data_IF_018475863406
#
_entry.id   IF_018475863406
#
_cell.length_a   1.000
_cell.length_b   1.000
_cell.length_c   1.000
_cell.angle_alpha   90.00
_cell.angle_beta   90.00
_cell.angle_gamma   90.00
#
_symmetry.space_group_name_H-M   'P 1'
#
loop_
_entity.id
_entity.type
_entity.pdbx_description
1 polymer ?
#
# COMPACT_ATOMS: atom_id res chain seq x y z
N UNK A 1 15.39 -4.40 -19.47
CA UNK A 1 15.80 -4.11 -18.10
C UNK A 1 17.15 -4.11 -18.13
N UNK A 2 17.99 -3.23 -17.48
CA UNK A 2 19.86 -3.34 -16.89
C UNK A 2 20.60 -4.30 -16.56
N UNK A 3 21.17 -5.24 -16.50
CA UNK A 3 21.08 -6.27 -16.02
C UNK A 3 22.91 -6.43 -16.11
N UNK A 4 23.54 -6.91 -15.13
CA UNK A 4 24.61 -7.28 -14.94
C UNK A 4 25.22 -8.80 -14.65
N UNK A 5 26.49 -8.93 -14.66
CA UNK A 5 27.18 -10.59 -14.59
C UNK A 5 27.02 -10.94 -13.31
N UNK A 6 26.24 -12.35 -12.97
CA UNK A 6 25.92 -12.50 -11.71
C UNK A 6 27.46 -13.09 -11.09
N UNK A 7 27.21 -14.02 -10.25
CA UNK A 7 28.26 -15.18 -9.77
C UNK A 7 28.46 -16.10 -10.43
N UNK A 8 27.74 -17.07 -11.12
CA UNK A 8 28.17 -17.49 -12.48
C UNK A 8 28.73 -17.01 -13.64
N UNK A 9 29.65 -17.80 -13.93
CA UNK A 9 30.14 -17.18 -15.11
C UNK A 9 29.76 -17.20 -16.93
N UNK A 10 28.05 -18.20 -16.95
CA UNK A 10 27.05 -18.53 -18.32
C UNK A 10 26.70 -16.45 -18.67
N UNK A 11 26.51 -17.04 -19.66
CA UNK A 11 26.24 -15.56 -20.80
C UNK A 11 24.49 -15.51 -19.89
N UNK A 12 23.84 -16.76 -19.91
CA UNK A 12 22.60 -16.62 -19.42
C UNK A 12 22.12 -16.20 -17.80
N UNK A 13 23.33 -16.47 -17.05
CA UNK A 13 22.62 -16.11 -15.43
C UNK A 13 23.40 -14.56 -15.21
N UNK A 14 22.62 -13.53 -15.79
CA UNK A 14 22.53 -11.85 -15.67
C UNK A 14 21.78 -11.67 -14.87
N UNK A 15 21.73 -11.28 -13.71
CA UNK A 15 20.71 -10.46 -12.56
C UNK A 15 20.42 -9.33 -12.96
N UNK A 16 19.83 -8.76 -12.14
CA UNK A 16 19.39 -6.99 -12.24
C UNK A 16 20.57 -6.46 -12.30
N UNK A 17 21.09 -5.12 -12.92
CA UNK A 17 22.16 -4.34 -12.35
C UNK A 17 21.94 -3.92 -10.95
N UNK A 18 23.04 -3.86 -10.08
CA UNK A 18 22.94 -3.31 -8.56
C UNK A 18 21.86 -1.87 -8.59
N UNK A 19 22.03 -0.80 -9.29
CA UNK A 19 21.30 0.63 -9.23
C UNK A 19 19.40 0.10 -9.29
N UNK A 20 19.42 -1.24 -10.43
CA UNK A 20 18.22 -1.75 -10.86
C UNK A 20 17.61 -2.62 -9.40
N UNK A 21 18.38 -3.46 -8.71
CA UNK A 21 18.04 -4.22 -7.47
C UNK A 21 17.56 -2.86 -6.59
N UNK A 22 18.06 -2.00 -6.50
CA UNK A 22 17.79 -0.86 -5.59
C UNK A 22 16.42 -0.52 -5.83
N UNK A 23 15.95 -0.41 -6.86
CA UNK A 23 14.15 -0.05 -7.47
C UNK A 23 13.09 -1.13 -7.18
N UNK A 24 13.71 -2.12 -6.46
CA UNK A 24 12.88 -3.41 -6.47
C UNK A 24 11.34 -3.55 -6.84
N UNK A 25 10.57 -3.49 -5.95
CA UNK A 25 8.67 -3.37 -6.58
C UNK A 25 8.46 -1.85 -7.05
N UNK A 26 9.32 -0.87 -6.71
CA UNK A 26 8.73 0.57 -6.86
C UNK A 26 9.21 0.65 -8.37
N UNK A 27 10.19 0.59 -8.89
CA UNK A 27 10.09 0.83 -10.45
C UNK A 27 8.66 -0.15 -11.39
N UNK A 28 8.07 -0.98 -10.89
CA UNK A 28 7.04 -1.98 -11.44
C UNK A 28 5.79 -1.14 -11.42
N UNK A 29 5.28 -0.55 -10.28
CA UNK A 29 4.05 -0.01 -9.70
C UNK A 29 3.54 1.67 -11.15
N UNK A 30 3.03 0.74 -11.97
CA UNK A 30 1.97 2.01 -12.73
C UNK A 30 1.67 3.15 -11.60
N UNK A 31 1.15 3.76 -12.40
CA UNK A 31 0.57 4.77 -11.33
C UNK A 31 -0.91 4.88 -11.22
N UNK A 32 -1.82 4.72 -10.00
CA UNK A 32 -3.21 4.74 -10.01
C UNK A 32 -3.53 5.70 -10.55
N UNK A 33 -5.17 4.93 -11.30
CA UNK A 33 -5.99 6.46 -11.45
C UNK A 33 -6.61 6.62 -10.25
N UNK A 34 -6.41 8.15 -10.11
CA UNK A 34 -6.65 8.96 -9.04
C UNK A 34 -8.31 9.30 -8.92
N UNK A 35 -8.40 8.78 -7.54
CA UNK A 35 -10.31 9.20 -7.39
C UNK A 35 -10.43 10.71 -6.59
N UNK A 36 -9.55 11.46 -6.86
CA UNK A 36 -9.66 13.07 -6.39
C UNK A 36 -10.55 13.97 -7.39
N UNK A 37 -11.41 14.29 -7.44
CA UNK A 37 -12.22 15.32 -8.49
C UNK A 37 -11.64 16.32 -8.18
N UNK A 38 -11.85 17.81 -9.01
CA UNK A 38 -11.48 18.98 -8.86
C UNK A 38 -10.04 18.84 -9.88
N UNK A 39 -9.03 19.74 -8.71
CA UNK A 39 -7.86 19.80 -9.60
C UNK A 39 -7.00 18.97 -9.36
N UNK A 40 -7.46 17.84 -8.86
CA UNK A 40 -6.39 16.62 -8.45
C UNK A 40 -5.51 16.31 -7.13
N UNK A 41 -5.78 17.65 -6.61
CA UNK A 41 -5.10 17.24 -5.40
C UNK A 41 -5.27 17.18 -3.93
N UNK A 42 -4.82 15.95 -3.40
CA UNK A 42 -5.26 15.88 -1.98
C UNK A 42 -4.86 17.05 -0.71
N UNK A 43 -6.49 17.27 -0.08
CA UNK A 43 -6.16 18.29 0.65
C UNK A 43 -5.24 18.28 1.84
N UNK A 44 -3.99 18.32 1.78
CA UNK A 44 -3.09 17.49 2.39
C UNK A 44 -2.82 18.80 3.81
N UNK A 45 -3.07 18.81 5.21
CA UNK A 45 -2.12 19.89 6.02
C UNK A 45 -0.56 20.39 5.32
N UNK A 46 -0.11 21.29 5.40
CA UNK A 46 0.95 21.74 5.18
C UNK A 46 2.08 20.59 5.43
N UNK A 47 2.26 19.96 6.67
CA UNK A 47 3.43 19.19 7.36
C UNK A 47 2.75 18.23 6.39
N UNK A 48 1.70 17.35 6.44
CA UNK A 48 1.78 15.98 5.49
C UNK A 48 2.06 16.47 3.99
N UNK A 49 2.07 17.25 3.68
CA UNK A 49 2.54 17.61 2.03
C UNK A 49 4.07 17.75 2.02
N UNK A 50 4.53 18.33 3.18
CA UNK A 50 5.68 18.19 2.98
C UNK A 50 6.73 16.84 3.55
N UNK A 51 5.89 16.21 4.38
CA UNK A 51 6.48 14.70 4.76
C UNK A 51 5.99 13.67 3.06
N UNK A 52 4.91 13.79 2.36
CA UNK A 52 5.10 12.90 1.50
C UNK A 52 5.54 13.41 0.74
N UNK A 53 6.09 14.45 0.37
CA UNK A 53 7.33 15.00 -0.89
C UNK A 53 8.76 14.15 -0.46
N UNK A 54 9.13 14.21 0.90
CA UNK A 54 10.03 13.73 1.46
C UNK A 54 10.13 12.53 1.23
N UNK A 55 9.37 11.55 1.87
CA UNK A 55 8.83 10.10 1.44
C UNK A 55 8.92 9.37 -0.04
N UNK A 56 8.35 10.49 -0.92
CA UNK A 56 8.42 10.66 -1.95
C UNK A 56 9.65 10.46 -2.69
N UNK A 57 10.72 11.13 -2.01
CA UNK A 57 12.44 11.16 -2.73
C UNK A 57 13.03 9.79 -2.37
N UNK A 58 12.82 9.66 -0.62
CA UNK A 58 13.78 8.57 -0.79
C UNK A 58 12.88 7.31 -0.35
N UNK A 59 11.87 7.13 -1.24
CA UNK A 59 11.22 6.00 -1.50
C UNK A 59 11.99 4.31 -1.65
N UNK A 60 13.24 4.30 -2.52
CA UNK A 60 13.40 3.41 -2.10
C UNK A 60 14.69 2.94 -0.95
N UNK A 61 14.73 3.78 0.04
CA UNK A 61 15.06 3.11 1.35
C UNK A 61 13.92 3.23 2.67
N UNK A 62 12.66 3.92 2.50
CA UNK A 62 11.89 4.06 3.52
C UNK A 62 10.60 3.46 3.03
N UNK A 63 10.22 2.95 1.71
CA UNK A 63 8.97 2.43 2.14
C UNK A 63 9.09 0.96 2.12
N UNK A 64 7.95 1.16 3.24
CA UNK A 64 7.78 -0.43 3.97
C UNK A 64 7.14 -1.64 3.01
N UNK A 65 6.63 -0.95 1.66
CA UNK A 65 6.83 -2.46 0.84
C UNK A 65 7.48 -3.03 0.12
N UNK A 66 8.76 -2.08 -0.39
CA UNK A 66 9.81 -2.84 -0.57
C UNK A 66 10.43 -3.73 0.24
N UNK A 67 9.78 -3.69 1.24
CA UNK A 67 10.60 -4.79 2.30
C UNK A 67 9.51 -5.91 2.67
N UNK A 68 8.33 -5.69 1.98
CA UNK A 68 7.38 -6.76 1.81
C UNK A 68 6.15 -6.22 3.09
N UNK A 69 6.04 -5.41 3.53
CA UNK A 69 5.40 -5.40 4.45
C UNK A 69 3.75 -4.56 3.91
N UNK A 70 2.69 -4.70 4.58
CA UNK A 70 1.39 -4.91 4.11
C UNK A 70 1.18 -3.12 3.84
N UNK A 71 0.91 -2.74 3.14
CA UNK A 71 1.01 -1.29 2.34
C UNK A 71 -0.56 -0.44 3.24
N UNK A 72 -1.11 -1.42 4.52
CA UNK A 72 -1.75 -0.43 5.35
C UNK A 72 -2.99 0.37 4.19
N UNK A 73 -3.70 1.46 5.04
CA UNK A 73 -4.42 2.23 4.87
C UNK A 73 -3.80 3.70 4.50
N UNK A 74 -4.28 4.80 3.81
CA UNK A 74 -5.26 4.86 2.68
C UNK A 74 -4.51 3.55 1.64
N UNK A 75 -2.68 3.45 1.40
CA UNK A 75 -2.33 3.24 0.07
C UNK A 75 -2.21 1.71 -0.31
N UNK A 76 -3.59 1.07 0.34
CA UNK A 76 -4.02 -0.08 -0.34
C UNK A 76 -5.38 0.01 -1.42
N UNK A 77 -6.01 1.34 -1.36
CA UNK A 77 -6.67 2.04 -1.97
C UNK A 77 -6.34 2.22 -3.27
N UNK A 78 -5.08 2.45 -3.34
CA UNK A 78 -4.55 3.09 -4.52
C UNK A 78 -3.08 2.35 -5.47
N UNK A 79 -3.84 1.15 -4.74
CA UNK A 79 -2.66 -0.02 -5.28
C UNK A 79 -3.14 -0.20 -6.49
N UNK A 80 -2.59 -0.87 -8.05
CA UNK A 80 -3.28 -0.92 -9.13
C UNK A 80 -3.94 -2.53 -8.83
N UNK A 81 -4.33 -3.06 -8.16
CA UNK A 81 -4.61 -4.51 -7.90
C UNK A 81 -6.14 -3.86 -7.07
N UNK A 82 -7.24 -5.07 -7.54
CA UNK A 82 -8.42 -4.53 -7.04
C UNK A 82 -8.64 -5.66 -5.62
N UNK A 83 -9.62 -4.80 -5.03
CA UNK A 83 -10.44 -5.51 -3.53
C UNK A 83 -11.70 -6.03 -3.85
N UNK A 84 -11.93 -6.64 -2.76
CA UNK A 84 -13.70 -6.88 -2.64
C UNK A 84 -13.72 -6.53 -0.97
N UNK A 85 -15.34 -5.87 -1.32
CA UNK A 85 -15.78 -5.29 -0.01
C UNK A 85 -17.15 -6.66 0.46
N UNK A 86 -16.90 -7.00 1.64
CA UNK A 86 -17.89 -8.12 2.33
C UNK A 86 -18.72 -7.38 3.24
N UNK A 87 -20.07 -7.05 3.13
CA UNK A 87 -20.61 -6.38 4.16
C UNK A 87 -21.10 -7.83 4.77
N UNK A 88 -21.31 -7.87 6.06
CA UNK A 88 -21.98 -8.71 7.04
C UNK A 88 -22.53 -7.66 8.06
N UNK A 89 -23.22 -8.78 9.08
CA UNK A 89 -24.41 -8.12 10.31
C UNK A 89 -23.58 -7.15 10.67
N UNK A 90 -22.00 -7.34 11.52
CA UNK A 90 -21.46 -6.64 12.36
C UNK A 90 -20.33 -6.41 12.15
N UNK A 91 -19.93 -6.49 10.88
CA UNK A 91 -18.40 -6.54 10.24
C UNK A 91 -18.07 -6.64 8.71
N UNK A 92 -17.69 -5.57 8.36
CA UNK A 92 -17.37 -5.45 6.96
C UNK A 92 -16.28 -5.86 6.51
N UNK A 93 -15.68 -6.87 5.85
CA UNK A 93 -14.07 -7.56 5.49
C UNK A 93 -14.26 -7.10 4.13
N UNK A 94 -12.48 -6.38 4.24
CA UNK A 94 -11.91 -5.69 2.75
C UNK A 94 -11.12 -7.33 2.66
N UNK A 95 -10.73 -7.95 1.41
CA UNK A 95 -10.11 -8.45 0.83
C UNK A 95 -9.07 -7.93 -0.25
N UNK A 96 -7.75 -7.53 -0.14
CA UNK A 96 -7.21 -7.20 -1.50
C UNK A 96 -6.20 -8.46 -2.21
N UNK A 97 -6.03 -8.05 -3.55
CA UNK A 97 -5.73 -8.97 -4.06
C UNK A 97 -4.09 -8.49 -3.78
N UNK A 98 -3.79 -7.52 -3.42
CA UNK A 98 -2.23 -7.31 -3.46
C UNK A 98 -1.87 -7.84 -1.91
N UNK A 99 -1.29 -8.96 -2.00
CA UNK A 99 -0.31 -9.90 -0.88
C UNK A 99 -1.45 -10.55 0.20
N UNK A 100 -2.72 -10.80 -0.33
CA UNK A 100 -3.57 -11.54 0.30
C UNK A 100 -4.14 -10.04 1.54
N UNK A 101 -3.70 -9.17 1.29
CA UNK A 101 -3.82 -8.11 2.45
C UNK A 101 -5.00 -8.09 2.86
N UNK A 102 -5.70 -7.86 4.01
CA UNK A 102 -6.92 -8.40 4.23
C UNK A 102 -7.33 -7.26 5.32
N UNK A 103 -8.21 -6.53 5.74
CA UNK A 103 -8.90 -5.25 6.86
C UNK A 103 -10.32 -5.57 7.36
N UNK A 104 -10.65 -5.46 8.34
CA UNK A 104 -11.98 -6.58 9.22
C UNK A 104 -12.57 -5.02 9.51
N UNK A 105 -13.81 -4.07 9.46
CA UNK A 105 -14.22 -3.48 10.15
C UNK A 105 -15.41 -3.77 11.07
N UNK A 106 -15.07 -3.50 12.15
CA UNK A 106 -16.03 -3.83 13.27
C UNK A 106 -16.81 -2.81 13.22
N UNK A 107 -18.35 -3.16 13.36
CA UNK A 107 -19.10 -2.33 13.15
C UNK A 107 -19.95 -2.48 15.01
N UNK A 108 -19.76 -3.23 15.57
CA UNK A 108 -19.02 -3.61 17.53
C UNK A 108 -18.52 -2.77 17.80
N UNK A 109 -18.74 -3.44 19.44
CA UNK A 109 -17.72 -3.29 20.55
C UNK A 109 -16.37 -3.81 19.89
N UNK A 110 -15.63 -3.57 19.86
CA UNK A 110 -14.09 -4.14 18.97
C UNK A 110 -12.96 -4.22 20.35
N UNK A 111 -12.25 -4.61 20.87
CA UNK A 111 -10.79 -3.82 21.88
C UNK A 111 -10.00 -4.20 20.70
N UNK A 112 -8.77 -2.95 20.57
CA UNK A 112 -7.50 -3.04 19.89
C UNK A 112 -7.15 -4.27 20.16
N UNK A 113 -6.13 -4.58 18.80
CA UNK A 113 -5.49 -5.57 18.77
C UNK A 113 -3.84 -5.36 20.30
N UNK A 114 -3.61 -6.48 20.36
CA UNK A 114 -2.20 -6.50 21.76
C UNK A 114 -1.05 -5.51 21.14
N UNK A 115 -1.07 -5.35 19.96
CA UNK A 115 0.02 -4.95 18.97
C UNK A 115 -0.18 -4.06 17.73
N UNK A 116 0.15 -3.36 17.10
CA UNK A 116 -0.08 -2.52 15.82
C UNK A 116 0.12 -3.44 15.09
N UNK A 117 -1.31 -3.02 13.79
CA UNK A 117 -1.26 -3.96 12.62
C UNK A 117 -1.06 -3.03 11.17
N UNK A 118 -0.41 -3.76 10.78
CA UNK A 118 -0.37 -2.96 9.12
C UNK A 118 -1.30 -2.09 8.83
N UNK A 119 -2.13 -3.43 8.68
CA UNK A 119 -4.09 -2.72 8.08
C UNK A 119 -4.67 -1.94 9.27
N UNK A 120 -4.39 -1.93 10.40
CA UNK A 120 -4.84 -1.01 10.88
C UNK A 120 -5.92 -1.90 11.80
N UNK A 121 -6.28 -1.01 13.20
CA UNK A 121 -7.80 -1.93 14.37
C UNK A 121 -8.93 -0.58 13.60
N UNK A 122 -10.04 -0.86 13.20
CA UNK A 122 -11.24 -0.71 12.41
C UNK A 122 -12.50 -0.74 13.49
N UNK A 123 -13.28 0.21 13.79
CA UNK A 123 -14.39 0.28 14.32
C UNK A 123 -15.36 1.44 14.00
N UNK A 124 -16.40 1.10 12.76
CA UNK A 124 -16.97 2.04 11.96
C UNK A 124 -18.64 1.81 12.70
N UNK A 125 -19.30 2.79 12.33
CA UNK A 125 -20.60 3.26 12.87
C UNK A 125 -21.50 3.92 11.85
N UNK A 126 -22.74 3.19 11.31
CA UNK A 126 -23.25 3.53 10.11
C UNK A 126 -24.13 5.49 10.67
N UNK A 127 -24.57 6.35 9.91
CA UNK A 127 -25.01 7.58 10.06
C UNK A 127 -26.13 7.57 8.53
N UNK A 128 -27.25 6.98 9.20
CA UNK A 128 -27.96 6.54 7.51
C UNK A 128 -27.10 5.59 6.53
N UNK A 129 -27.46 6.19 5.38
CA UNK A 129 -26.37 5.19 4.86
C UNK A 129 -25.09 5.25 4.74
N UNK A 130 -23.79 6.55 5.98
CA UNK A 130 -22.46 6.61 5.42
C UNK A 130 -22.18 5.61 6.76
N UNK A 131 -20.95 5.38 6.35
CA UNK A 131 -20.42 4.25 7.52
C UNK A 131 -18.86 5.23 7.71
#
# INVERSE_FOLDING_TARGET
MVTQRGVYPYEYAQVAAAPVVALGAAAGVPASIGVVEGDGEIPYKPEAAAMKRENGEHWIDRDPELKCYLPGIPRAMYMPYPFQIVQGGNKIQMAYAFTNASRVIHLDKSAGPPDDTYMGHSVGRWEGDTL
#
